data_IF_415952989544
#
_entry.id   IF_415952989544
#
_cell.length_a   1.000
_cell.length_b   1.000
_cell.length_c   1.000
_cell.angle_alpha   90.00
_cell.angle_beta   90.00
_cell.angle_gamma   90.00
#
_symmetry.space_group_name_H-M   'P 1'
#
loop_
_entity.id
_entity.type
_entity.pdbx_description
1 polymer ?
#
# COMPACT_ATOMS: atom_id res chain seq x y z
N UNK A 1 -29.32 -9.56 18.44
CA UNK A 1 -28.49 -8.59 17.83
C UNK A 1 -26.86 -9.11 17.83
N UNK A 2 -26.89 -9.76 16.26
CA UNK A 2 -24.83 -10.36 16.29
C UNK A 2 -23.99 -9.53 16.92
N UNK A 3 -23.47 -9.75 17.20
CA UNK A 3 -22.03 -8.58 17.86
C UNK A 3 -21.03 -8.88 16.87
N UNK A 4 -20.91 -8.42 15.83
CA UNK A 4 -20.01 -8.67 14.55
C UNK A 4 -18.97 -8.13 14.34
N UNK A 5 -18.72 -6.82 14.77
CA UNK A 5 -17.99 -5.87 14.99
C UNK A 5 -17.00 -5.91 15.52
N UNK A 6 -16.70 -7.00 16.59
CA UNK A 6 -15.81 -7.11 17.36
C UNK A 6 -14.25 -6.98 17.65
N UNK A 7 -14.05 -7.67 16.06
CA UNK A 7 -12.46 -8.42 15.66
C UNK A 7 -11.64 -7.34 14.89
N UNK A 8 -12.06 -5.99 14.78
CA UNK A 8 -10.96 -5.18 13.77
C UNK A 8 -10.31 -4.30 14.42
N UNK A 9 -9.36 -4.40 14.28
CA UNK A 9 -7.96 -3.89 15.00
C UNK A 9 -7.82 -3.00 13.90
N UNK A 10 -7.53 -1.33 14.20
CA UNK A 10 -6.58 -0.22 13.89
C UNK A 10 -5.52 -0.65 13.91
N UNK A 11 -4.53 -0.38 12.54
CA UNK A 11 -3.33 -0.57 12.67
C UNK A 11 -2.57 0.65 12.56
N UNK A 12 -3.00 1.24 11.63
CA UNK A 12 -2.48 3.17 11.37
C UNK A 12 -3.78 3.64 10.49
N UNK A 13 -3.59 4.90 10.73
CA UNK A 13 -4.81 6.10 9.85
C UNK A 13 -3.77 6.75 9.63
N UNK A 14 -3.90 7.50 8.49
CA UNK A 14 -2.51 8.46 7.74
C UNK A 14 -4.49 9.56 6.84
N UNK A 15 -4.38 10.73 7.40
CA UNK A 15 -4.91 11.91 6.61
C UNK A 15 -4.13 13.02 5.76
N UNK A 16 -4.43 12.95 4.50
CA UNK A 16 -3.61 13.66 3.93
C UNK A 16 -4.37 14.95 3.21
N UNK A 17 -3.77 15.79 2.64
CA UNK A 17 -5.38 16.68 1.90
C UNK A 17 -6.53 16.40 1.06
N UNK A 18 -6.07 15.01 0.19
CA UNK A 18 -6.98 14.47 -0.70
C UNK A 18 -7.92 13.00 -0.24
N UNK A 19 -7.10 12.67 1.10
CA UNK A 19 -7.37 11.07 1.50
C UNK A 19 -7.53 10.89 2.66
N UNK A 20 -8.21 10.07 3.04
CA UNK A 20 -7.96 9.08 4.38
C UNK A 20 -8.10 7.82 4.51
N UNK A 21 -6.58 7.15 4.85
CA UNK A 21 -6.33 5.95 4.92
C UNK A 21 -6.70 5.20 6.01
N UNK A 22 -6.97 4.03 5.85
CA UNK A 22 -7.41 3.47 7.16
C UNK A 22 -6.53 1.78 6.96
N UNK A 23 -5.40 1.59 7.92
CA UNK A 23 -5.14 0.09 7.76
C UNK A 23 -5.69 -0.53 8.75
N UNK A 24 -6.42 -1.99 8.66
CA UNK A 24 -6.84 -2.42 9.64
C UNK A 24 -6.68 -4.16 9.47
N UNK A 25 -6.70 -4.47 10.67
CA UNK A 25 -6.42 -5.97 10.54
C UNK A 25 -8.01 -6.72 11.25
N UNK A 26 -8.37 -7.84 10.91
CA UNK A 26 -9.73 -8.27 10.74
C UNK A 26 -9.07 -9.94 10.86
N UNK A 27 -8.41 -10.79 12.00
CA UNK A 27 -7.71 -12.28 11.46
C UNK A 27 -6.68 -11.87 11.38
N UNK A 28 -6.41 -12.72 10.30
CA UNK A 28 -4.88 -12.98 9.68
C UNK A 28 -5.46 -12.22 8.48
N UNK A 29 -5.99 -11.35 8.15
CA UNK A 29 -6.18 -10.39 7.14
C UNK A 29 -6.46 -9.09 7.17
N UNK A 30 -5.49 -8.06 6.60
CA UNK A 30 -5.44 -6.72 6.65
C UNK A 30 -6.12 -5.98 5.30
N UNK A 31 -6.96 -4.99 5.83
CA UNK A 31 -7.82 -4.29 5.19
C UNK A 31 -7.37 -2.86 4.69
N UNK A 32 -7.06 -2.49 3.81
CA UNK A 32 -7.23 -1.09 3.94
C UNK A 32 -8.24 -0.24 2.89
N UNK A 33 -8.42 0.44 3.81
CA UNK A 33 -9.67 1.52 3.21
C UNK A 33 -9.20 2.60 3.07
N UNK A 34 -9.67 3.27 2.28
CA UNK A 34 -9.50 4.65 0.99
C UNK A 34 -10.43 5.40 1.19
N UNK A 35 -10.73 6.79 1.61
CA UNK A 35 -11.27 7.61 1.38
C UNK A 35 -11.10 9.17 0.81
N UNK A 36 -11.80 9.62 -0.19
CA UNK A 36 -11.40 10.57 -0.95
C UNK A 36 -12.54 11.45 0.12
N UNK A 37 -11.53 12.92 0.22
CA UNK A 37 -11.96 13.89 0.37
C UNK A 37 -12.77 14.79 -0.37
N UNK A 38 -14.06 15.18 -0.09
CA UNK A 38 -15.15 16.10 -0.35
C UNK A 38 -15.82 17.09 0.09
N UNK A 39 -14.84 17.91 0.55
CA UNK A 39 -15.12 19.40 1.12
C UNK A 39 -15.21 18.92 2.50
N UNK A 40 -15.91 18.98 3.74
CA UNK A 40 -15.71 18.86 4.39
C UNK A 40 -16.22 16.96 5.21
N UNK A 41 -16.27 16.83 4.31
CA UNK A 41 -16.97 15.05 4.64
C UNK A 41 -15.99 14.35 3.80
N UNK A 42 -16.36 12.70 3.58
CA UNK A 42 -15.24 11.90 2.59
C UNK A 42 -16.18 10.71 2.38
N UNK A 43 -16.05 10.32 1.11
CA UNK A 43 -16.85 9.38 0.24
C UNK A 43 -15.93 8.24 0.09
N UNK A 44 -16.31 6.52 0.50
CA UNK A 44 -15.79 5.43 0.17
C UNK A 44 -15.08 5.41 -1.01
N UNK A 45 -13.82 5.87 -1.50
CA UNK A 45 -13.04 5.50 -2.76
C UNK A 45 -12.90 3.81 -3.28
N UNK A 46 -11.94 3.37 -1.92
CA UNK A 46 -11.89 2.13 -2.62
C UNK A 46 -11.14 1.16 -0.96
N UNK A 47 -11.02 0.17 -1.69
CA UNK A 47 -10.04 -0.83 -0.43
C UNK A 47 -9.33 -2.10 -0.82
N UNK A 48 -8.33 -2.33 0.12
CA UNK A 48 -7.91 -4.14 -0.12
C UNK A 48 -7.57 -4.67 0.60
N UNK A 49 -7.57 -5.80 0.83
CA UNK A 49 -7.81 -7.07 1.51
C UNK A 49 -6.39 -7.85 1.14
N UNK A 50 -5.85 -8.69 1.93
CA UNK A 50 -4.71 -8.80 1.68
C UNK A 50 -4.21 -9.92 2.65
N UNK A 51 -4.06 -11.19 2.78
CA UNK A 51 -3.97 -12.19 3.62
C UNK A 51 -2.26 -12.42 3.97
N UNK A 52 -1.28 -11.32 3.55
CA UNK A 52 -0.33 -11.03 3.26
C UNK A 52 0.32 -9.63 3.93
N UNK A 53 1.69 -9.69 4.55
CA UNK A 53 1.82 -8.14 5.52
C UNK A 53 2.18 -7.17 4.70
N UNK A 54 1.95 -6.85 3.60
CA UNK A 54 1.55 -5.87 2.52
C UNK A 54 0.99 -5.95 1.60
N UNK A 55 0.83 -5.24 0.75
CA UNK A 55 0.26 -4.77 -0.74
C UNK A 55 -0.45 -3.61 -1.55
N UNK A 56 -0.48 -3.72 -2.31
CA UNK A 56 -0.93 -2.17 -2.92
C UNK A 56 -2.13 -1.72 -3.59
N UNK A 57 -2.72 -1.06 -4.15
CA UNK A 57 -3.88 -1.01 -4.37
C UNK A 57 -3.60 0.54 -5.69
N UNK A 58 -4.40 0.24 -6.27
CA UNK A 58 -4.36 1.41 -7.59
C UNK A 58 -5.87 2.25 -7.41
N UNK A 59 -5.66 3.17 -7.03
CA UNK A 59 -7.31 4.32 -6.93
C UNK A 59 -7.26 5.38 -8.02
N UNK A 60 -8.41 6.30 -7.98
CA UNK A 60 -8.71 7.42 -9.14
C UNK A 60 -8.71 7.11 -10.60
N UNK A 61 -8.71 8.07 -11.26
CA UNK A 61 -8.83 7.85 -12.77
C UNK A 61 -7.59 7.60 -13.43
N UNK A 62 -7.27 7.71 -14.87
CA UNK A 62 -6.29 7.21 -15.64
C UNK A 62 -5.59 8.65 -15.37
N UNK A 63 -6.15 9.84 -15.50
CA UNK A 63 -5.66 10.97 -15.15
C UNK A 63 -5.25 11.81 -14.11
N UNK A 64 -5.32 10.49 -13.08
CA UNK A 64 -4.41 11.47 -11.72
C UNK A 64 -5.05 10.18 -11.16
N UNK A 65 -3.69 8.63 -11.28
CA UNK A 65 -3.64 7.84 -10.36
C UNK A 65 -2.87 7.71 -8.95
N UNK A 66 -3.81 7.43 -7.82
CA UNK A 66 -3.25 6.85 -6.37
C UNK A 66 -2.99 5.58 -6.58
N UNK A 67 -1.84 5.96 -5.70
CA UNK A 67 -0.86 4.08 -5.69
C UNK A 67 -0.96 4.35 -3.68
N UNK A 68 -1.56 3.47 -3.47
CA UNK A 68 -1.54 2.96 -1.66
C UNK A 68 -0.56 2.19 -1.66
N UNK A 69 0.18 1.85 -0.74
CA UNK A 69 1.06 1.00 -0.50
C UNK A 69 0.44 1.01 1.15
N UNK A 70 0.70 -0.55 1.76
CA UNK A 70 1.09 -0.99 2.96
C UNK A 70 1.56 -1.69 3.45
N UNK A 71 2.53 -1.72 4.28
CA UNK A 71 3.42 -2.63 4.64
C UNK A 71 3.20 -3.05 6.50
N UNK A 72 3.26 -4.26 6.84
CA UNK A 72 3.63 -4.24 8.05
C UNK A 72 5.11 -4.47 8.28
N UNK A 73 5.79 -3.64 9.10
CA UNK A 73 7.15 -3.61 9.20
C UNK A 73 7.20 -4.85 10.65
N UNK A 74 6.56 -5.23 10.74
CA UNK A 74 6.59 -5.92 12.15
C UNK A 74 7.05 -7.16 12.27
N UNK A 75 6.31 -8.14 10.45
CA UNK A 75 6.95 -8.93 9.76
C UNK A 75 7.71 -8.91 8.66
N UNK A 76 7.77 -7.84 7.76
CA UNK A 76 8.69 -7.33 6.84
C UNK A 76 9.76 -6.73 7.02
N UNK A 77 10.31 -7.83 7.21
CA UNK A 77 12.11 -7.24 7.75
C UNK A 77 13.28 -6.72 6.23
N UNK A 78 12.56 -5.61 5.54
CA UNK A 78 13.67 -4.89 4.32
C UNK A 78 13.75 -3.89 5.36
N UNK A 79 14.85 -3.49 4.34
CA UNK A 79 15.32 -1.91 4.18
C UNK A 79 14.68 -0.90 3.32
N UNK A 80 14.53 -1.84 2.32
CA UNK A 80 14.23 -0.98 0.88
C UNK A 80 12.88 -1.78 0.26
N UNK A 81 11.38 -0.95 -0.13
CA UNK A 81 10.93 -1.86 -1.43
C UNK A 81 10.82 -0.80 -2.38
N UNK A 82 10.54 -1.43 -3.41
CA UNK A 82 10.98 -1.34 -5.11
C UNK A 82 9.24 -1.44 -5.52
N UNK A 83 8.66 -0.86 -6.59
CA UNK A 83 7.55 -1.17 -7.71
C UNK A 83 7.97 -0.53 -8.77
N UNK A 84 7.33 -1.04 -9.83
CA UNK A 84 7.37 -0.32 -11.17
C UNK A 84 6.73 0.18 -11.62
N UNK A 85 5.98 1.29 -12.01
CA UNK A 85 4.90 1.33 -12.72
C UNK A 85 5.07 1.16 -14.52
N UNK A 86 4.22 1.40 -14.94
CA UNK A 86 4.23 1.27 -16.52
C UNK A 86 3.18 2.37 -17.12
N UNK A 87 3.94 2.50 -18.23
CA UNK A 87 2.83 3.64 -18.92
C UNK A 87 2.34 2.86 -19.94
N UNK A 88 2.63 2.12 -20.49
CA UNK A 88 2.05 1.24 -21.68
C UNK A 88 2.04 -0.42 -20.63
N UNK A 89 1.56 -1.37 -21.85
CA UNK A 89 1.75 -2.77 -21.61
C UNK A 89 2.77 -3.25 -22.22
N UNK A 90 4.02 -2.41 -22.56
CA UNK A 90 5.10 -2.44 -22.82
C UNK A 90 6.54 -2.41 -22.25
N UNK A 91 7.09 -3.46 -21.59
CA UNK A 91 8.23 -2.89 -20.57
C UNK A 91 9.50 -1.48 -20.71
N UNK A 92 9.47 -1.39 -21.92
CA UNK A 92 10.22 -0.42 -22.16
C UNK A 92 9.96 0.98 -21.67
N UNK A 93 8.57 1.34 -21.08
CA UNK A 93 8.10 2.34 -20.20
C UNK A 93 7.86 2.38 -19.19
N UNK A 94 8.98 2.02 -18.59
CA UNK A 94 8.75 1.90 -16.73
C UNK A 94 9.49 3.06 -15.72
N UNK A 95 8.90 3.58 -14.75
CA UNK A 95 9.46 4.03 -14.04
C UNK A 95 9.21 2.67 -13.14
N UNK A 96 10.70 3.25 -12.44
CA UNK A 96 10.99 2.35 -10.97
C UNK A 96 10.89 3.23 -9.68
N UNK A 97 10.16 3.29 -9.15
CA UNK A 97 9.86 3.74 -7.16
C UNK A 97 10.58 2.80 -6.45
N UNK A 98 11.43 3.70 -5.65
CA UNK A 98 12.56 2.71 -4.75
C UNK A 98 12.41 3.95 -3.56
N UNK A 99 11.68 3.37 -2.41
CA UNK A 99 11.87 3.65 -0.96
C UNK A 99 12.93 3.20 -0.11
N UNK A 100 13.80 3.64 0.71
CA UNK A 100 14.84 3.37 1.90
C UNK A 100 14.47 3.79 2.39
N UNK A 101 15.17 3.11 3.61
CA UNK A 101 14.69 3.59 5.05
C UNK A 101 13.72 2.40 5.79
N UNK A 102 13.05 1.73 5.33
CA UNK A 102 12.13 0.61 5.46
C UNK A 102 11.64 0.58 7.61
N UNK A 103 13.14 -0.15 7.76
CA UNK A 103 13.51 -0.49 8.81
C UNK A 103 13.34 0.17 10.02
N UNK A 104 13.18 1.96 10.04
CA UNK A 104 13.20 2.77 10.83
C UNK A 104 12.05 3.14 10.65
N UNK A 105 11.34 3.03 9.67
CA UNK A 105 9.82 3.53 9.55
C UNK A 105 9.12 3.02 11.00
N UNK A 106 7.46 3.44 10.69
CA UNK A 106 6.29 2.86 11.66
C UNK A 106 6.23 1.82 11.55
N UNK A 107 5.93 1.08 12.62
CA UNK A 107 5.43 -0.60 12.85
C UNK A 107 4.72 -1.03 11.31
N UNK A 108 3.44 -0.35 11.24
CA UNK A 108 2.66 -0.59 10.33
C UNK A 108 2.67 0.72 9.25
N UNK A 109 3.06 0.49 8.26
CA UNK A 109 3.35 1.85 6.99
C UNK A 109 2.02 2.20 6.37
N UNK A 110 1.81 3.35 5.91
CA UNK A 110 0.63 3.38 5.10
C UNK A 110 1.67 4.38 4.22
N UNK A 111 1.54 4.31 2.59
CA UNK A 111 2.20 4.96 1.94
C UNK A 111 1.38 6.12 0.57
N UNK A 112 1.34 7.31 0.52
CA UNK A 112 -0.06 7.22 -0.83
C UNK A 112 0.92 7.90 -2.13
N UNK A 113 1.19 7.45 -3.25
CA UNK A 113 1.97 8.33 -4.30
C UNK A 113 0.95 8.62 -5.46
N UNK A 114 0.80 9.82 -6.07
CA UNK A 114 0.16 10.49 -6.96
C UNK A 114 1.16 10.71 -8.08
N UNK A 115 0.55 9.87 -8.69
CA UNK A 115 1.24 9.99 -10.36
C UNK A 115 0.03 10.68 -11.44
N UNK A 116 1.05 11.39 -12.16
CA UNK A 116 0.17 11.79 -13.14
C UNK A 116 0.42 11.12 -14.40
N UNK A 117 -0.45 10.94 -15.84
CA UNK A 117 -0.22 10.56 -17.06
C UNK A 117 1.20 10.09 -17.26
N UNK A 118 1.72 9.09 -18.01
CA UNK A 118 1.12 8.24 -19.09
C UNK A 118 1.04 7.10 -17.66
N UNK A 119 1.61 6.81 -16.63
CA UNK A 119 1.42 5.40 -15.89
C UNK A 119 -0.03 5.10 -15.41
N UNK A 120 -0.21 3.76 -16.02
CA UNK A 120 -1.59 3.04 -15.92
C UNK A 120 -1.51 1.78 -15.05
N UNK A 121 -0.23 1.26 -14.77
CA UNK A 121 -0.18 0.18 -14.19
C UNK A 121 0.79 -0.06 -13.12
N UNK A 122 1.06 -1.06 -11.71
CA UNK A 122 1.93 -0.73 -11.22
C UNK A 122 2.30 -2.55 -11.42
N UNK A 123 3.95 -2.82 -11.05
CA UNK A 123 3.85 -4.18 -10.64
C UNK A 123 3.51 -4.30 -9.58
N UNK A 124 4.05 -5.79 -8.89
CA UNK A 124 4.38 -6.02 -7.39
C UNK A 124 5.55 -5.32 -7.47
N UNK A 125 5.09 -5.13 -5.46
CA UNK A 125 6.47 -4.96 -4.57
C UNK A 125 7.49 -5.89 -4.45
N UNK A 126 8.78 -4.99 -4.41
CA UNK A 126 9.87 -5.68 -4.44
C UNK A 126 10.50 -5.41 -3.01
N UNK A 127 11.15 -6.72 -2.11
CA UNK A 127 11.65 -5.68 -0.69
C UNK A 127 12.96 -6.91 -1.19
N UNK A 128 13.72 -5.71 -0.03
CA UNK A 128 15.62 -5.50 -0.03
C UNK A 128 16.03 -5.81 1.16
N UNK A 129 16.71 -6.53 1.38
CA UNK A 129 17.77 -6.38 2.60
C UNK A 129 18.91 -5.37 2.49
N UNK A 130 19.06 -4.90 3.81
CA UNK A 130 20.52 -3.73 4.12
C UNK A 130 21.80 -4.09 3.74
N UNK A 131 21.99 -5.21 2.65
CA UNK A 131 23.08 -5.36 1.53
C UNK A 131 22.95 -4.82 -0.03
N UNK A 132 20.93 -4.60 -0.08
CA UNK A 132 20.51 -4.33 -1.57
C UNK A 132 20.31 -6.04 -2.00
N UNK A 133 20.72 -7.03 -0.99
CA UNK A 133 19.73 -8.38 -2.01
C UNK A 133 18.65 -8.39 -1.86
N UNK A 134 17.46 -8.71 -3.26
CA UNK A 134 16.49 -9.35 -3.11
C UNK A 134 15.58 -10.08 -1.88
N UNK A 135 14.66 -10.17 -1.44
CA UNK A 135 13.81 -10.83 -0.14
C UNK A 135 12.97 -11.70 -1.10
N UNK A 136 12.64 -12.72 -1.51
CA UNK A 136 11.96 -13.68 -1.29
C UNK A 136 10.82 -13.57 -0.67
N UNK A 137 9.79 -12.58 -1.27
CA UNK A 137 8.17 -12.83 -0.64
C UNK A 137 7.79 -13.58 -0.02
N UNK A 138 7.62 -14.67 0.00
CA UNK A 138 7.20 -15.84 0.27
C UNK A 138 7.56 -16.31 1.68
N UNK A 139 8.92 -15.44 2.21
CA UNK A 139 9.50 -16.02 3.68
C UNK A 139 8.30 -15.06 4.67
N UNK A 140 7.56 -14.23 4.23
CA UNK A 140 6.24 -13.47 5.13
C UNK A 140 5.26 -13.68 5.05
N UNK A 141 5.25 -15.36 4.29
CA UNK A 141 3.77 -15.97 4.30
C UNK A 141 3.73 -17.18 5.85
N UNK A 142 4.68 -16.90 6.53
CA UNK A 142 5.00 -18.18 7.32
C UNK A 142 4.86 -17.89 8.78
#
# INVERSE_FOLDING_TARGET
MDNTYKNHEQLNVIEDKQSLLYLLKQRDTYHVLIFKKEGSSYSYEGGVESTVPFGYMKVGTPDNIHIVVFIDNSIVKAERYEFDLRASKNDKDKLTISLDGLSELDTYLIKSYDFLPPYSSISQLRFYDKHGKRIDETVFMD
#
